data_IF_998967046692
#
_entry.id   IF_998967046692
#
_cell.length_a   1.000
_cell.length_b   1.000
_cell.length_c   1.000
_cell.angle_alpha   90.00
_cell.angle_beta   90.00
_cell.angle_gamma   90.00
#
_symmetry.space_group_name_H-M   'P 1'
#
loop_
_entity.id
_entity.type
_entity.pdbx_description
1 polymer ?
#
# COMPACT_ATOMS: atom_id res chain seq x y z
N UNK A 1 -8.69 11.66 -9.61
CA UNK A 1 -9.98 12.35 -9.13
C UNK A 1 -10.25 13.51 -9.36
N UNK A 2 -10.02 14.21 -10.53
CA UNK A 2 -10.22 15.50 -11.28
C UNK A 2 -11.53 15.54 -11.98
N UNK A 3 -11.17 14.27 -13.15
CA UNK A 3 -12.45 13.63 -13.73
C UNK A 3 -13.83 13.42 -12.93
N UNK A 4 -13.85 12.74 -12.01
CA UNK A 4 -14.84 11.79 -11.13
C UNK A 4 -15.55 12.81 -9.98
N UNK A 5 -14.51 13.68 -9.73
CA UNK A 5 -14.90 14.08 -8.35
C UNK A 5 -15.48 15.99 -8.62
N UNK A 6 -14.87 16.37 -9.64
CA UNK A 6 -15.48 17.67 -9.37
C UNK A 6 -14.92 18.89 -8.51
N UNK A 7 -13.52 18.42 -7.70
CA UNK A 7 -13.37 19.42 -6.91
C UNK A 7 -12.39 20.29 -7.23
N UNK A 8 -12.10 21.80 -6.63
CA UNK A 8 -11.72 22.73 -6.92
C UNK A 8 -10.25 22.35 -6.66
N UNK A 9 -9.21 22.97 -7.53
CA UNK A 9 -7.84 22.58 -7.66
C UNK A 9 -6.73 22.77 -6.23
N UNK A 10 -7.18 23.95 -5.58
CA UNK A 10 -6.36 24.12 -4.09
C UNK A 10 -7.00 23.15 -3.02
N UNK A 11 -7.49 22.79 -2.85
CA UNK A 11 -8.06 21.76 -1.48
C UNK A 11 -7.72 20.07 -1.69
N UNK A 12 -7.46 19.94 -3.26
CA UNK A 12 -6.76 19.01 -3.87
C UNK A 12 -5.51 18.40 -3.01
N UNK A 13 -4.17 19.38 -3.22
CA UNK A 13 -3.12 19.16 -3.06
C UNK A 13 -3.04 18.75 -1.28
N UNK A 14 -3.71 19.10 -0.06
CA UNK A 14 -4.23 19.08 1.18
C UNK A 14 -4.72 17.39 1.08
N UNK A 15 -5.86 17.23 0.62
CA UNK A 15 -6.66 15.65 0.44
C UNK A 15 -5.63 14.70 -0.23
N UNK A 16 -4.72 15.08 -1.27
CA UNK A 16 -3.88 14.45 -1.72
C UNK A 16 -2.70 13.55 -1.24
N UNK A 17 -2.26 15.03 -0.57
CA UNK A 17 -0.87 14.83 0.73
C UNK A 17 -1.79 13.79 1.76
N UNK A 18 -2.55 13.51 2.48
CA UNK A 18 -3.30 12.67 3.48
C UNK A 18 -2.77 11.55 3.36
N UNK A 19 -2.94 10.07 2.42
CA UNK A 19 -3.00 8.91 2.04
C UNK A 19 -1.20 8.73 2.52
N UNK A 20 -0.28 9.78 1.81
CA UNK A 20 1.22 9.60 1.94
C UNK A 20 1.54 9.92 3.19
N UNK A 21 1.12 10.83 4.15
CA UNK A 21 1.00 10.51 5.72
C UNK A 21 0.70 9.79 6.57
N UNK A 22 -0.04 9.41 6.13
CA UNK A 22 -0.96 8.24 6.48
C UNK A 22 0.04 6.97 6.43
N UNK A 23 0.36 6.61 5.78
CA UNK A 23 1.39 5.55 4.61
C UNK A 23 2.89 5.53 5.50
N UNK A 24 3.62 6.83 5.58
CA UNK A 24 4.81 7.18 6.07
C UNK A 24 4.48 7.22 7.87
N UNK A 25 3.56 7.26 8.31
CA UNK A 25 3.40 7.19 10.21
C UNK A 25 3.23 5.58 9.88
N UNK A 26 2.54 4.50 9.21
CA UNK A 26 2.41 3.29 9.29
C UNK A 26 3.33 2.48 9.06
N UNK A 27 4.05 3.32 7.91
CA UNK A 27 5.51 2.30 7.74
C UNK A 27 6.75 2.29 9.41
N UNK A 28 6.60 3.78 9.30
CA UNK A 28 7.59 4.03 10.85
C UNK A 28 6.46 2.99 11.85
N UNK A 29 5.38 3.14 12.42
CA UNK A 29 4.95 2.04 13.46
C UNK A 29 5.01 0.38 13.02
N UNK A 30 4.50 0.22 11.79
CA UNK A 30 4.52 -1.19 11.72
C UNK A 30 6.25 -1.98 11.59
N UNK A 31 6.98 -0.90 11.14
CA UNK A 31 8.64 -1.60 11.61
C UNK A 31 8.91 -1.48 13.01
N UNK A 32 8.68 -0.97 14.24
CA UNK A 32 8.41 -0.67 15.23
C UNK A 32 8.09 -1.93 16.15
N UNK A 33 6.13 -1.96 15.64
CA UNK A 33 5.92 -3.33 15.99
C UNK A 33 7.09 -4.98 15.66
N UNK A 34 6.57 -4.77 14.06
CA UNK A 34 7.46 -6.04 13.58
C UNK A 34 8.85 -6.39 14.54
N UNK A 35 9.84 -4.87 14.77
CA UNK A 35 11.01 -5.25 15.67
C UNK A 35 10.59 -6.15 17.02
N UNK A 36 9.57 -5.58 17.39
CA UNK A 36 9.24 -5.88 18.98
C UNK A 36 8.86 -7.40 19.23
N UNK A 37 8.23 -7.55 18.10
CA UNK A 37 7.56 -9.13 17.69
C UNK A 37 8.38 -9.82 17.64
N UNK A 38 9.36 -9.59 17.16
CA UNK A 38 10.54 -10.50 16.23
C UNK A 38 11.35 -10.70 17.72
N UNK A 39 11.72 -9.15 18.44
CA UNK A 39 12.97 -9.40 20.17
C UNK A 39 12.30 -9.99 21.12
N UNK A 40 10.58 -9.92 20.79
CA UNK A 40 10.23 -11.04 22.15
C UNK A 40 9.73 -12.17 21.54
N UNK A 41 10.22 -12.70 20.66
CA UNK A 41 10.49 -14.25 19.76
C UNK A 41 8.89 -14.57 20.01
N UNK A 42 7.63 -13.65 19.65
CA UNK A 42 6.30 -14.39 19.83
C UNK A 42 6.05 -15.21 18.30
N UNK A 43 6.81 -14.50 17.51
CA UNK A 43 6.75 -15.27 16.08
C UNK A 43 8.12 -15.61 15.23
N UNK A 44 7.83 -16.55 14.39
CA UNK A 44 9.23 -16.06 13.66
C UNK A 44 9.11 -14.89 12.94
N UNK A 45 10.59 -14.98 12.53
CA UNK A 45 10.87 -13.97 11.61
C UNK A 45 10.07 -13.66 10.00
N UNK A 46 10.08 -15.16 9.40
CA UNK A 46 9.35 -15.32 8.27
C UNK A 46 7.87 -15.34 8.58
N UNK A 47 7.14 -15.83 9.42
CA UNK A 47 5.86 -15.57 10.19
C UNK A 47 5.22 -13.87 10.08
N UNK A 48 6.21 -12.98 11.26
CA UNK A 48 6.06 -11.85 11.22
C UNK A 48 5.79 -11.07 9.64
N UNK A 49 6.92 -11.49 8.71
CA UNK A 49 6.96 -11.36 7.91
C UNK A 49 5.86 -11.21 6.66
N UNK A 50 5.25 -12.44 6.64
CA UNK A 50 4.10 -13.14 5.90
C UNK A 50 2.69 -12.28 6.77
N UNK A 51 3.00 -12.11 8.32
CA UNK A 51 1.55 -11.29 8.60
C UNK A 51 1.36 -10.35 8.04
N UNK A 52 2.36 -9.67 8.20
CA UNK A 52 2.49 -8.00 7.81
C UNK A 52 2.16 -7.46 6.33
N UNK A 53 2.71 -8.57 5.35
CA UNK A 53 2.42 -8.86 3.84
C UNK A 53 0.67 -9.38 4.12
N UNK A 54 0.13 -10.12 4.22
CA UNK A 54 -1.46 -10.21 4.43
C UNK A 54 -2.12 -9.07 4.52
N UNK A 55 -1.74 -8.37 6.25
CA UNK A 55 -2.31 -7.79 6.46
C UNK A 55 -2.01 -6.48 5.61
N UNK A 56 -1.14 -5.92 5.25
CA UNK A 56 -0.91 -4.81 3.90
C UNK A 56 -1.63 -4.95 2.92
N UNK A 57 -1.97 -5.67 2.22
CA UNK A 57 -3.11 -6.12 0.86
C UNK A 57 -4.10 -6.49 1.27
N UNK A 58 -4.48 -7.25 2.16
CA UNK A 58 -6.14 -7.93 2.20
C UNK A 58 -6.73 -6.30 2.57
N UNK A 59 -5.89 -5.57 3.65
CA UNK A 59 -7.08 -4.17 4.64
C UNK A 59 -7.17 -3.72 3.05
N UNK A 60 -6.16 -3.02 2.66
CA UNK A 60 -6.39 -1.92 1.47
C UNK A 60 -7.11 -2.44 0.01
N UNK A 61 -7.57 -4.39 -0.45
CA UNK A 61 -8.35 -4.80 -1.07
C UNK A 61 -9.59 -4.42 -0.93
N UNK A 62 -9.92 -4.66 0.97
CA UNK A 62 -11.66 -4.86 1.01
C UNK A 62 -12.16 -3.27 1.20
N UNK A 63 -10.80 -2.23 1.44
CA UNK A 63 -11.38 -0.96 1.58
C UNK A 63 -11.94 -0.38 -0.21
N UNK A 64 -10.53 -1.09 -1.05
CA UNK A 64 -10.77 -0.37 -2.26
C UNK A 64 -11.93 -1.11 -3.01
N UNK A 65 -12.47 -2.23 -2.87
CA UNK A 65 -13.59 -3.29 -3.15
C UNK A 65 -14.80 -2.35 -2.65
N UNK A 66 -14.53 -2.31 -1.32
CA UNK A 66 -15.84 -1.17 -1.09
C UNK A 66 -15.98 0.25 -1.81
N UNK A 67 -14.98 0.86 -1.95
CA UNK A 67 -15.02 2.22 -2.93
C UNK A 67 -15.41 1.56 -4.10
N UNK A 68 -15.25 0.70 -4.91
CA UNK A 68 -16.39 0.53 -5.76
C UNK A 68 -17.36 0.37 -5.98
N UNK A 69 -18.33 0.33 -4.87
CA UNK A 69 -19.58 0.16 -5.07
C UNK A 69 -20.22 1.17 -4.10
N UNK A 70 -19.27 2.35 -3.96
CA UNK A 70 -19.96 4.03 -3.12
C UNK A 70 -20.09 4.86 -4.62
N UNK A 71 -21.53 5.30 -4.34
CA UNK A 71 -22.33 6.15 -5.12
C UNK A 71 -21.46 7.72 -5.08
N UNK A 72 -21.51 8.64 -5.86
CA UNK A 72 -21.00 9.58 -5.96
C UNK A 72 -21.57 10.97 -5.09
N UNK A 73 -22.73 10.92 -3.71
CA UNK A 73 -22.51 11.70 -2.48
C UNK A 73 -22.01 11.79 -1.83
N UNK A 74 -21.06 10.67 -1.38
CA UNK A 74 -20.11 10.34 -0.13
C UNK A 74 -19.19 10.67 -0.85
N UNK A 75 -18.11 11.48 -1.41
CA UNK A 75 -17.29 12.23 -1.70
C UNK A 75 -16.26 12.15 -0.60
N UNK A 76 -16.33 12.81 0.62
CA UNK A 76 -15.49 12.62 1.49
C UNK A 76 -15.47 11.39 2.40
N UNK A 77 -16.01 10.38 2.44
CA UNK A 77 -15.94 9.26 3.34
C UNK A 77 -15.28 8.62 2.05
N UNK A 78 -15.48 8.34 0.87
CA UNK A 78 -14.44 7.51 -0.53
C UNK A 78 -12.57 8.44 -0.31
N UNK A 79 -12.42 9.13 0.25
CA UNK A 79 -10.85 10.29 0.37
C UNK A 79 -10.72 9.41 1.68
N UNK A 80 -11.47 9.32 2.62
CA UNK A 80 -11.26 8.53 4.18
C UNK A 80 -11.08 7.36 3.77
N UNK A 81 -11.55 6.91 3.26
CA UNK A 81 -11.73 4.83 3.38
C UNK A 81 -10.31 4.62 2.30
N UNK A 82 -9.95 5.91 1.28
CA UNK A 82 -8.91 5.64 0.64
C UNK A 82 -7.54 5.88 1.83
N UNK A 83 -7.44 6.69 2.36
CA UNK A 83 -6.63 6.81 3.30
C UNK A 83 -6.02 6.05 3.88
N UNK A 84 -6.92 5.74 4.63
CA UNK A 84 -6.88 4.21 5.46
C UNK A 84 -6.56 3.15 4.82
N UNK A 85 -6.92 2.71 3.78
CA UNK A 85 -6.56 1.88 2.76
C UNK A 85 -4.63 1.97 2.52
N UNK A 86 -4.98 2.59 2.25
CA UNK A 86 -3.23 3.19 1.44
C UNK A 86 -1.98 3.40 2.76
N UNK A 87 -2.40 4.15 4.05
CA UNK A 87 -1.89 3.85 5.20
C UNK A 87 -2.07 2.64 5.71
N UNK A 88 -2.74 1.46 5.61
CA UNK A 88 -2.35 0.38 6.31
C UNK A 88 -1.41 -0.65 5.60
N UNK A 89 -1.34 -0.17 3.79
CA UNK A 89 -0.62 -0.78 2.83
C UNK A 89 1.01 -0.41 3.79
N UNK A 90 1.19 0.89 4.47
CA UNK A 90 2.22 1.14 4.90
C UNK A 90 3.37 -0.47 5.82
N UNK A 91 2.36 -1.10 6.03
CA UNK A 91 2.38 -2.24 6.73
C UNK A 91 3.41 -3.00 5.88
N UNK A 92 3.35 -3.27 4.49
CA UNK A 92 4.31 -4.20 3.47
C UNK A 92 5.46 -3.64 3.41
N UNK A 93 6.03 -2.56 3.62
CA UNK A 93 6.96 -1.83 3.87
C UNK A 93 7.46 -1.94 4.79
N UNK A 94 6.90 -1.94 6.00
CA UNK A 94 7.76 -1.91 7.58
C UNK A 94 8.17 -2.63 7.96
N UNK A 95 7.04 -3.97 8.24
CA UNK A 95 7.02 -4.70 8.33
C UNK A 95 7.29 -6.02 7.49
N UNK A 96 6.72 -5.87 6.17
CA UNK A 96 6.83 -7.09 4.97
C UNK A 96 7.61 -7.16 4.31
N UNK A 97 7.41 -7.42 2.89
CA UNK A 97 7.85 -8.08 1.97
C UNK A 97 9.56 -7.19 1.55
N UNK A 98 9.59 -6.52 2.05
CA UNK A 98 10.97 -5.20 1.51
C UNK A 98 12.08 -5.41 2.24
N UNK A 99 11.87 -5.91 4.06
CA UNK A 99 12.67 -6.65 4.38
C UNK A 99 12.93 -7.83 4.17
N UNK A 100 12.63 -8.78 3.41
CA UNK A 100 12.45 -10.12 2.88
C UNK A 100 13.96 -10.08 1.81
N UNK A 101 13.73 -9.37 1.40
CA UNK A 101 15.61 -9.53 0.45
C UNK A 101 16.90 -9.60 1.03
N UNK A 102 16.67 -8.34 2.48
CA UNK A 102 17.49 -8.37 3.79
C UNK A 102 17.40 -9.94 4.19
N UNK A 103 16.56 -10.88 4.84
CA UNK A 103 16.70 -11.89 5.44
C UNK A 103 17.48 -13.64 4.38
N UNK A 104 17.12 -13.55 3.01
CA UNK A 104 17.53 -14.31 1.92
C UNK A 104 18.68 -13.59 1.74
N UNK A 105 19.51 -12.29 1.42
CA UNK A 105 20.71 -11.93 1.41
C UNK A 105 21.45 -10.72 1.39
N UNK A 106 21.29 -10.72 2.54
CA UNK A 106 22.15 -10.17 2.94
C UNK A 106 23.80 -9.25 2.41
N UNK A 107 24.55 -9.91 1.83
CA UNK A 107 25.38 -9.32 0.85
C UNK A 107 24.53 -8.50 -0.67
N UNK A 108 23.84 -9.22 -0.88
CA UNK A 108 23.29 -8.87 -2.55
C UNK A 108 21.75 -8.56 -2.45
N UNK A 109 21.30 -8.20 -1.40
CA UNK A 109 20.04 -7.05 -1.07
C UNK A 109 19.31 -6.58 -2.57
N UNK A 110 20.40 -5.35 -2.56
CA UNK A 110 20.04 -4.31 -3.91
C UNK A 110 19.72 -5.12 -5.14
N UNK A 111 20.60 -6.45 -5.53
CA UNK A 111 20.45 -7.02 -6.35
C UNK A 111 19.18 -7.85 -6.28
N UNK A 112 18.97 -8.44 -5.78
CA UNK A 112 17.76 -9.63 -5.61
C UNK A 112 16.29 -8.37 -5.35
N UNK A 113 16.42 -7.30 -4.36
CA UNK A 113 15.61 -6.48 -4.69
C UNK A 113 15.15 -6.03 -5.67
N UNK A 114 16.37 -5.42 -6.72
CA UNK A 114 16.18 -4.59 -7.86
C UNK A 114 15.32 -5.71 -9.01
N UNK A 115 15.90 -7.00 -9.11
CA UNK A 115 15.28 -8.21 -9.73
C UNK A 115 13.49 -8.15 -9.62
N UNK A 116 13.46 -8.19 -7.99
CA UNK A 116 12.14 -8.15 -8.21
C UNK A 116 11.24 -7.22 -8.50
N UNK A 117 11.90 -5.99 -8.45
CA UNK A 117 11.11 -4.51 -9.18
C UNK A 117 10.97 -4.67 -9.97
N UNK A 118 11.86 -5.12 -11.07
CA UNK A 118 11.51 -5.07 -12.06
C UNK A 118 10.44 -6.17 -12.58
N UNK A 119 10.42 -6.75 -11.90
CA UNK A 119 9.25 -7.51 -12.35
C UNK A 119 8.02 -7.30 -12.00
N UNK A 120 7.86 -6.48 -10.73
CA UNK A 120 6.43 -5.89 -10.38
C UNK A 120 5.81 -4.52 -11.06
N UNK A 121 7.00 -3.71 -11.57
CA UNK A 121 6.73 -2.68 -12.92
C UNK A 121 6.24 -3.28 -13.82
N UNK A 122 5.62 -4.21 -14.47
CA UNK A 122 5.91 -5.00 -15.55
C UNK A 122 4.56 -4.83 -15.68
N UNK A 123 3.70 -5.59 -14.38
CA UNK A 123 2.27 -5.33 -13.81
C UNK A 123 1.78 -3.32 -13.84
N UNK A 124 2.46 -2.66 -13.78
CA UNK A 124 2.32 -1.06 -13.73
C UNK A 124 2.34 -0.71 -14.93
N UNK A 125 2.92 -1.03 -15.38
CA UNK A 125 2.98 -0.36 -17.22
C UNK A 125 1.83 -1.13 -17.79
N UNK A 126 1.23 -2.36 -17.88
CA UNK A 126 -0.11 -2.43 -18.12
C UNK A 126 -1.22 -2.91 -17.85
N UNK A 127 -1.10 -2.11 -16.61
CA UNK A 127 -2.41 -1.89 -15.84
C UNK A 127 -3.39 -0.74 -16.71
N UNK A 128 -2.49 0.67 -16.53
CA UNK A 128 -3.70 1.85 -17.05
C UNK A 128 -4.01 1.61 -18.55
N UNK A 129 -3.03 0.64 -19.48
CA UNK A 129 -3.71 0.25 -21.01
C UNK A 129 -4.83 -0.65 -20.91
N UNK A 130 -4.90 -1.57 -20.07
CA UNK A 130 -6.57 -2.60 -19.43
C UNK A 130 -7.41 -1.56 -18.86
N UNK A 131 -7.41 -0.93 -17.87
CA UNK A 131 -8.05 -0.19 -17.37
C UNK A 131 -8.61 0.92 -18.41
N UNK A 132 -7.78 1.35 -19.30
CA UNK A 132 -8.40 2.16 -20.17
C UNK A 132 -9.19 1.70 -21.08
N UNK A 133 -8.74 0.54 -21.80
CA UNK A 133 -9.45 0.00 -22.52
C UNK A 133 -10.67 -1.37 -22.39
N UNK A 134 -11.18 -0.96 -21.10
CA UNK A 134 -12.05 -1.51 -19.69
C UNK A 134 -13.01 -0.37 -19.83
N UNK A 135 -13.00 0.95 -19.78
CA UNK A 135 -13.42 2.29 -19.37
C UNK A 135 -13.69 2.96 -20.83
N UNK A 136 -13.14 2.68 -21.69
CA UNK A 136 -13.37 3.35 -22.95
C UNK A 136 -14.88 3.31 -23.62
N UNK A 137 -15.66 4.03 -23.09
CA UNK A 137 -17.33 5.04 -23.73
C UNK A 137 -17.14 5.92 -23.92
#
# INVERSE_FOLDING_TARGET
MDEVLKFNIKSNGFLSALPYIGLWLNINISGIIADVIIRKKLLTTTNTRKLFNILGNLLPAIFVLSLAFMTCRLKYVAVVLLTIGVAFHGCCFGGGYLLVANDIAPAYTGIVFGISNTLATIPGIISPYVVGALTEK
#
